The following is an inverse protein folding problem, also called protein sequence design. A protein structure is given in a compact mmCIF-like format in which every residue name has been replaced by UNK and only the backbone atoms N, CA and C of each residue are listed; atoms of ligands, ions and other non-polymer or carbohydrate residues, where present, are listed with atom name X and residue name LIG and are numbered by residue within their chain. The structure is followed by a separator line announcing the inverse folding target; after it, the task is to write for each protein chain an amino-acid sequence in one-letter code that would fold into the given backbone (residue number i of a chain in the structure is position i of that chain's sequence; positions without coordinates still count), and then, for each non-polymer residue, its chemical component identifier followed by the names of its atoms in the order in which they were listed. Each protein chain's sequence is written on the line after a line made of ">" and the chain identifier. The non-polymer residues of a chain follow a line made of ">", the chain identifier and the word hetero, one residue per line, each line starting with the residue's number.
data_IF_681962084079
#
_entry.id   IF_681962084079
#
_cell.length_a   1.000
_cell.length_b   1.000
_cell.length_c   1.000
_cell.angle_alpha   90.00
_cell.angle_beta   90.00
_cell.angle_gamma   90.00
#
_symmetry.space_group_name_H-M   'P 1'
#
loop_
_entity.id
_entity.type
_entity.pdbx_description
1 polymer ?
#
# COMPACT_ATOMS: atom_id res chain seq x y z
N UNK A 1 3.30 -0.05 -6.94
CA UNK A 1 1.94 0.31 -7.04
C UNK A 1 1.63 1.92 -8.15
N UNK A 2 2.31 2.46 -7.53
CA UNK A 2 2.39 4.22 -7.65
C UNK A 2 3.12 4.52 -9.00
N UNK A 3 3.60 3.62 -9.64
CA UNK A 3 4.51 3.67 -10.95
C UNK A 3 3.30 3.11 -12.12
N UNK A 4 2.81 2.13 -11.72
CA UNK A 4 1.75 1.60 -12.68
C UNK A 4 0.85 2.38 -12.89
N UNK A 5 0.01 3.09 -11.63
CA UNK A 5 -1.01 4.40 -11.89
C UNK A 5 -0.29 5.33 -12.74
N UNK A 6 0.74 6.12 -12.36
CA UNK A 6 1.68 6.90 -13.17
C UNK A 6 1.63 6.57 -14.66
N UNK A 7 2.15 5.54 -14.75
CA UNK A 7 2.38 4.91 -16.29
C UNK A 7 1.38 5.22 -17.22
N UNK A 8 0.16 4.58 -16.57
CA UNK A 8 -1.44 4.32 -17.29
C UNK A 8 -2.27 5.74 -17.47
N UNK A 9 -2.04 7.00 -16.76
CA UNK A 9 -2.50 7.91 -16.55
C UNK A 9 -1.70 9.29 -16.95
N UNK A 10 -0.81 9.33 -17.99
CA UNK A 10 0.55 9.91 -18.31
C UNK A 10 -0.38 11.30 -18.58
N UNK A 11 -1.59 11.53 -19.17
CA UNK A 11 -2.44 12.58 -19.50
C UNK A 11 -3.04 13.60 -18.12
N UNK A 12 -2.98 13.16 -17.15
CA UNK A 12 -3.93 13.48 -15.53
C UNK A 12 -2.21 13.68 -15.10
N UNK A 13 -2.09 15.16 -14.78
CA UNK A 13 -1.03 16.10 -14.07
C UNK A 13 -1.58 15.69 -12.27
N UNK A 14 -2.50 15.88 -12.39
CA UNK A 14 -3.13 15.55 -10.65
C UNK A 14 -3.23 14.52 -9.95
N UNK A 15 -3.10 13.18 -11.35
CA UNK A 15 -2.78 11.80 -10.52
C UNK A 15 -0.80 11.38 -10.68
N UNK A 16 -0.46 11.99 -11.98
CA UNK A 16 0.82 11.71 -12.41
C UNK A 16 1.98 12.13 -11.73
N UNK A 17 1.91 13.49 -11.27
CA UNK A 17 2.55 13.96 -10.56
C UNK A 17 2.46 13.18 -8.99
N UNK A 18 2.09 13.29 -8.18
CA UNK A 18 1.59 12.73 -6.77
C UNK A 18 2.18 11.26 -6.95
N UNK A 19 1.78 10.25 -7.67
CA UNK A 19 2.57 9.07 -8.34
C UNK A 19 3.59 8.65 -8.43
N UNK A 20 4.00 9.72 -8.96
CA UNK A 20 5.87 9.85 -8.93
C UNK A 20 6.36 10.01 -7.91
N UNK A 21 6.10 11.39 -6.91
CA UNK A 21 6.27 11.40 -5.99
C UNK A 21 6.35 10.11 -4.97
N UNK A 22 5.45 9.51 -4.43
CA UNK A 22 5.10 8.51 -3.94
C UNK A 22 5.57 7.40 -4.06
N UNK A 23 6.27 7.00 -5.57
CA UNK A 23 6.89 5.96 -6.24
C UNK A 23 8.76 6.38 -5.47
N UNK A 24 9.00 7.38 -5.50
CA UNK A 24 10.61 7.98 -4.86
C UNK A 24 10.49 7.92 -3.96
N UNK A 25 9.21 7.83 -2.79
CA UNK A 25 9.04 7.81 -1.51
C UNK A 25 9.50 6.42 -1.02
N UNK A 26 8.76 5.40 -2.10
CA UNK A 26 8.75 3.97 -1.99
C UNK A 26 9.84 3.43 -2.23
N UNK A 27 10.56 3.63 -3.06
CA UNK A 27 12.06 3.74 -3.42
C UNK A 27 13.10 3.30 -2.30
N UNK A 28 12.42 4.76 -1.52
CA UNK A 28 13.21 5.26 -0.12
C UNK A 28 13.28 3.77 0.78
N UNK A 29 11.90 3.69 1.00
CA UNK A 29 11.52 2.90 2.09
C UNK A 29 12.51 1.42 1.82
N UNK A 30 12.50 0.79 0.34
CA UNK A 30 13.18 -0.26 -0.04
C UNK A 30 13.94 -0.21 0.11
N UNK A 31 14.85 1.08 -0.04
CA UNK A 31 16.77 0.78 0.45
C UNK A 31 16.94 1.04 1.99
N UNK A 32 15.96 1.23 2.53
CA UNK A 32 15.95 1.45 3.61
C UNK A 32 15.52 -0.07 4.38
N UNK A 33 15.20 -0.76 4.00
CA UNK A 33 14.68 -2.58 4.55
C UNK A 33 15.84 -2.87 3.88
N UNK A 34 16.85 -2.80 2.57
CA UNK A 34 17.45 -3.67 1.92
C UNK A 34 18.97 -3.14 3.01
N UNK A 35 19.20 -2.24 3.82
CA UNK A 35 20.26 -1.55 4.25
C UNK A 35 20.52 -2.53 5.47
N UNK A 36 19.00 -2.48 6.06
CA UNK A 36 18.66 -2.93 7.52
C UNK A 36 18.72 -5.25 7.59
N UNK A 37 18.55 -5.13 5.96
CA UNK A 37 18.68 -6.45 5.86
C UNK A 37 20.39 -7.10 6.13
N UNK A 38 20.91 -6.20 5.08
CA UNK A 38 22.47 -6.26 4.83
C UNK A 38 23.00 -5.84 5.91
N UNK A 39 23.19 -4.81 7.05
CA UNK A 39 23.83 -4.48 8.09
C UNK A 39 23.64 -6.03 9.29
N UNK A 40 22.67 -6.99 9.15
CA UNK A 40 22.02 -7.07 10.33
C UNK A 40 22.63 -8.97 9.89
N UNK A 41 23.34 -9.29 8.38
CA UNK A 41 23.66 -10.58 7.98
C UNK A 41 22.68 -11.31 7.07
N UNK A 42 21.73 -10.61 6.81
CA UNK A 42 20.31 -11.43 6.23
C UNK A 42 20.39 -11.19 4.52
N UNK A 43 20.12 -12.34 3.86
CA UNK A 43 20.14 -12.54 2.30
C UNK A 43 19.01 -11.94 2.14
N UNK A 44 18.51 -10.76 1.25
CA UNK A 44 17.37 -11.12 0.84
C UNK A 44 16.63 -12.46 0.47
N UNK A 45 15.46 -12.97 0.36
CA UNK A 45 15.01 -13.38 -1.05
C UNK A 45 14.09 -13.26 -1.94
N UNK A 46 13.88 -14.21 -2.77
CA UNK A 46 13.28 -13.59 -4.28
C UNK A 46 11.77 -13.04 -3.83
N UNK A 47 11.25 -11.67 -4.43
CA UNK A 47 10.12 -11.11 -4.49
C UNK A 47 9.53 -12.94 -4.80
N UNK A 48 7.79 -12.45 -3.71
CA UNK A 48 6.77 -13.53 -3.54
C UNK A 48 5.99 -13.15 -4.35
N UNK A 49 5.01 -13.50 -5.22
CA UNK A 49 3.32 -13.25 -5.88
C UNK A 49 2.45 -12.26 -4.17
N UNK A 50 1.88 -11.78 -4.18
CA UNK A 50 1.24 -11.13 -2.92
C UNK A 50 -0.14 -11.83 -3.32
N UNK A 51 -0.60 -12.73 -2.56
CA UNK A 51 -2.05 -12.85 -3.12
C UNK A 51 -3.40 -12.36 -2.12
N UNK A 52 -3.04 -10.85 -1.54
CA UNK A 52 -3.74 -10.58 -0.88
C UNK A 52 -4.06 -8.95 -1.89
N UNK A 53 -3.34 -8.37 -2.86
CA UNK A 53 -3.26 -7.09 -3.65
C UNK A 53 -3.88 -8.13 -4.70
N UNK A 54 -3.57 -9.52 -5.12
CA UNK A 54 -4.00 -10.09 -6.10
C UNK A 54 -5.60 -10.27 -5.87
N UNK A 55 -6.05 -10.40 -4.70
CA UNK A 55 -7.20 -10.52 -4.64
C UNK A 55 -8.48 -9.14 -4.91
N UNK A 56 -7.40 -8.07 -3.79
CA UNK A 56 -8.40 -7.09 -3.55
C UNK A 56 -8.28 -6.17 -5.28
N UNK A 57 -7.17 -6.61 -6.47
CA UNK A 57 -7.57 -6.50 -7.71
C UNK A 57 -8.31 -7.06 -8.35
N UNK A 58 -8.83 -8.12 -7.97
CA UNK A 58 -10.36 -8.31 -8.75
C UNK A 58 -11.91 -8.49 -8.39
N UNK A 59 -11.54 -7.69 -7.44
CA UNK A 59 -12.63 -6.15 -7.32
C UNK A 59 -12.96 -5.33 -8.04
N UNK A 60 -11.82 -4.93 -8.67
CA UNK A 60 -11.55 -3.81 -9.55
C UNK A 60 -12.62 -4.08 -10.47
N UNK A 61 -13.52 -2.64 -10.89
CA UNK A 61 -14.62 -2.52 -11.74
C UNK A 61 -14.34 -1.96 -13.16
N UNK A 62 -14.49 -2.56 -14.02
CA UNK A 62 -14.40 -1.95 -15.52
C UNK A 62 -14.90 -0.63 -16.06
N UNK A 63 -14.40 -0.21 -16.90
CA UNK A 63 -14.78 1.54 -17.27
C UNK A 63 -13.36 2.25 -16.82
N UNK A 64 -13.20 3.10 -17.90
CA UNK A 64 -11.95 3.94 -17.21
C UNK A 64 -12.07 5.31 -16.00
N UNK A 65 -13.50 5.58 -15.30
CA UNK A 65 -13.61 6.40 -14.55
C UNK A 65 -13.31 5.75 -13.33
N UNK A 66 -14.46 4.54 -13.62
CA UNK A 66 -14.35 3.43 -12.43
C UNK A 66 -13.12 2.97 -11.46
N UNK A 67 -12.33 2.19 -12.80
CA UNK A 67 -11.14 1.55 -13.08
C UNK A 67 -10.46 2.17 -12.25
N UNK A 68 -9.95 3.81 -12.36
CA UNK A 68 -9.20 4.59 -11.63
C UNK A 68 -9.56 5.11 -10.15
N UNK A 69 -10.91 4.95 -9.99
CA UNK A 69 -11.66 4.99 -8.26
C UNK A 69 -10.81 3.80 -7.74
N UNK A 70 -11.05 2.89 -7.69
CA UNK A 70 -11.06 1.46 -7.69
C UNK A 70 -9.96 0.93 -7.43
N UNK A 71 -8.56 1.34 -8.24
CA UNK A 71 -7.19 1.67 -8.36
C UNK A 71 -6.82 2.30 -7.11
N UNK A 72 -7.32 3.38 -7.07
CA UNK A 72 -6.46 4.34 -6.05
C UNK A 72 -7.18 4.26 -4.41
N UNK A 73 -8.45 3.26 -4.36
CA UNK A 73 -9.28 3.19 -3.37
C UNK A 73 -8.78 1.97 -3.01
N UNK A 74 -8.36 0.90 -3.22
CA UNK A 74 -7.19 0.26 -2.91
C UNK A 74 -5.79 -0.09 -2.72
N UNK A 75 -5.59 0.88 -3.35
CA UNK A 75 -4.23 1.65 -2.63
C UNK A 75 -4.45 2.09 -1.32
N UNK A 76 -4.94 3.01 -1.01
CA UNK A 76 -5.89 3.19 0.89
C UNK A 76 -5.75 2.28 0.91
N UNK A 77 -6.32 1.04 0.95
CA UNK A 77 -6.40 -0.14 1.88
C UNK A 77 -5.34 -0.78 1.88
N UNK A 78 -4.84 -0.71 0.95
CA UNK A 78 -3.32 -1.41 0.95
C UNK A 78 -2.35 -0.83 2.23
N UNK A 79 -2.17 0.53 1.93
CA UNK A 79 -1.42 1.38 2.60
C UNK A 79 -1.58 1.65 3.97
N UNK A 80 -3.11 1.39 4.11
CA UNK A 80 -3.41 1.45 5.71
C UNK A 80 -3.33 -0.22 6.42
N UNK A 81 -3.72 -1.10 5.94
CA UNK A 81 -2.93 -2.12 5.86
C UNK A 81 -1.80 -2.63 6.25
N UNK A 82 -1.05 -1.51 5.70
CA UNK A 82 0.29 -1.66 6.15
C UNK A 82 0.49 -0.96 7.55
N UNK A 83 0.05 0.42 7.32
CA UNK A 83 0.33 1.36 8.64
C UNK A 83 -0.85 0.59 10.06
N UNK A 84 -1.59 -0.22 10.02
CA UNK A 84 -1.69 -1.10 11.06
C UNK A 84 -0.77 -1.80 11.41
N UNK A 85 -0.71 -3.09 10.54
CA UNK A 85 0.65 -3.88 10.60
C UNK A 85 2.09 -3.67 11.33
N UNK A 86 2.79 -2.31 10.91
CA UNK A 86 3.72 -1.81 11.14
C UNK A 86 3.73 -0.99 12.53
N UNK A 87 2.53 -0.56 12.89
CA UNK A 87 2.00 -0.20 14.12
C UNK A 87 1.90 -1.67 14.85
N UNK A 88 1.46 -2.81 14.70
CA UNK A 88 1.16 -3.69 16.05
C UNK A 88 2.88 -4.31 16.00
N UNK A 89 3.97 -4.50 15.09
CA UNK A 89 5.31 -4.41 14.56
C UNK A 89 5.84 -3.37 15.90
N UNK A 90 6.04 -2.13 15.95
CA UNK A 90 6.59 -1.36 15.88
C UNK A 90 6.46 -1.68 17.90
N UNK A 91 5.62 -2.15 18.65
CA UNK A 91 4.49 -1.52 19.84
C UNK A 91 5.07 -3.25 20.44
N UNK A 92 5.11 -3.99 19.50
CA UNK A 92 5.83 -5.69 20.16
C UNK A 92 7.27 -5.72 19.66
N UNK A 93 7.85 -5.03 19.08
CA UNK A 93 9.36 -5.56 18.55
C UNK A 93 10.32 -5.06 19.86
N UNK A 94 10.81 -5.57 20.40
CA UNK A 94 12.06 -5.39 21.56
C UNK A 94 13.40 -4.58 21.48
N UNK A 95 13.80 -4.90 19.50
CA UNK A 95 14.84 -4.00 19.25
C UNK A 95 14.52 -2.71 19.32
N UNK A 96 15.25 -1.48 19.90
CA UNK A 96 14.72 0.15 19.61
C UNK A 96 14.52 0.58 18.20
N UNK A 97 16.13 -0.33 17.60
CA UNK A 97 16.60 0.73 16.33
C UNK A 97 15.43 -0.15 15.53
N UNK A 98 14.29 -1.08 15.48
CA UNK A 98 13.44 -1.82 14.53
C UNK A 98 12.14 -1.23 15.27
N UNK A 99 11.94 -1.07 16.28
CA UNK A 99 11.07 -0.40 16.98
C UNK A 99 10.55 1.41 15.94
N UNK A 100 11.75 2.02 15.92
CA UNK A 100 11.64 3.45 15.70
C UNK A 100 11.88 2.83 14.09
N UNK A 101 12.68 2.06 13.00
CA UNK A 101 12.22 1.82 12.04
C UNK A 101 10.86 1.89 11.30
N UNK A 102 10.18 1.12 12.09
CA UNK A 102 8.59 0.60 11.77
C UNK A 102 7.88 1.69 12.58
N UNK A 103 8.14 2.32 13.20
CA UNK A 103 6.86 3.22 13.90
C UNK A 103 7.07 4.27 12.51
N UNK A 104 8.34 4.75 11.98
CA UNK A 104 8.69 5.63 10.77
C UNK A 104 7.98 5.37 9.45
N UNK A 105 7.94 4.11 9.21
CA UNK A 105 7.25 3.54 8.10
C UNK A 105 5.83 3.59 8.39
N UNK A 106 5.17 3.63 9.51
CA UNK A 106 3.91 3.61 9.84
C UNK A 106 3.49 4.84 9.58
N UNK A 107 4.02 5.66 9.76
CA UNK A 107 3.58 7.44 9.84
C UNK A 107 3.63 7.62 7.84
N UNK A 108 4.62 6.94 7.57
CA UNK A 108 4.40 7.26 5.74
C UNK A 108 3.51 6.60 5.45
N UNK A 109 2.61 5.07 5.49
CA UNK A 109 1.59 4.39 4.82
C UNK A 109 0.49 5.64 5.64
N UNK A 110 0.06 5.80 6.50
CA UNK A 110 -0.69 7.15 7.17
C UNK A 110 -1.13 7.80 6.01
N UNK A 111 0.06 8.80 5.86
CA UNK A 111 -0.06 10.01 4.66
C UNK A 111 -0.39 9.18 2.82
N UNK A 112 0.29 8.22 2.98
CA UNK A 112 -0.08 7.57 1.45
C UNK A 112 -1.23 7.00 1.56
N UNK A 113 -1.89 6.49 2.67
CA UNK A 113 -3.24 6.35 2.32
C UNK A 113 -4.09 7.61 2.56
N UNK A 114 -4.16 8.54 3.03
CA UNK A 114 -4.83 9.75 2.70
C UNK A 114 -4.43 10.83 1.52
N UNK A 115 -3.37 10.27 0.72
CA UNK A 115 -3.09 10.92 -0.59
C UNK A 115 -4.07 9.94 -1.55
N UNK A 116 -4.02 8.41 -1.00
CA UNK A 116 -4.71 7.92 -2.30
C UNK A 116 -6.37 8.19 -2.36
N UNK A 117 -6.66 8.56 -0.67
CA UNK A 117 -8.21 8.73 -0.80
C UNK A 117 -8.60 10.16 -1.46
N UNK A 118 -7.63 11.12 -1.27
CA UNK A 118 -7.82 12.49 -1.74
C UNK A 118 -7.80 11.87 -3.74
N UNK A 119 -6.80 11.45 -3.68
CA UNK A 119 -6.94 11.45 -5.32
C UNK A 119 -8.20 10.96 -5.99
N UNK A 120 -8.61 10.03 -5.28
CA UNK A 120 -9.71 8.79 -5.45
C UNK A 120 -11.11 10.01 -5.33
N UNK A 121 -11.35 10.36 -4.49
CA UNK A 121 -12.48 11.78 -4.25
C UNK A 121 -12.16 12.96 -5.17
N UNK A 122 -10.90 13.07 -5.67
CA UNK A 122 -10.74 14.09 -6.97
C UNK A 122 -11.31 13.77 -8.41
N UNK A 123 -11.29 12.16 -8.92
CA UNK A 123 -12.14 11.30 -9.89
C UNK A 123 -13.17 11.23 -9.42
N UNK A 124 -13.88 11.32 -8.53
CA UNK A 124 -15.35 11.04 -8.63
C UNK A 124 -15.94 10.73 -6.94
N UNK A 125 -17.07 10.24 -6.89
CA UNK A 125 -17.51 10.09 -5.37
C UNK A 125 -17.06 8.67 -5.14
N UNK A 126 -16.71 8.42 -3.95
CA UNK A 126 -15.81 7.33 -3.43
C UNK A 126 -16.51 6.62 -2.59
N UNK A 127 -17.40 6.83 -1.50
CA UNK A 127 -17.08 6.37 -0.29
C UNK A 127 -18.36 5.30 -0.18
N UNK A 128 -19.48 5.34 -0.45
CA UNK A 128 -20.26 3.72 -0.87
C UNK A 128 -19.29 2.88 -1.70
N UNK A 129 -18.49 3.49 -2.49
CA UNK A 129 -17.38 2.22 -3.37
C UNK A 129 -16.55 1.63 -1.89
N UNK A 130 -15.63 2.77 -1.64
CA UNK A 130 -14.44 2.02 -0.27
C UNK A 130 -15.26 1.63 0.94
N UNK A 131 -16.84 1.44 0.72
CA UNK A 131 -17.32 0.54 2.00
C UNK A 131 -17.37 -0.85 1.51
N UNK A 132 -17.88 -1.12 0.38
CA UNK A 132 -17.66 -2.67 -0.80
C UNK A 132 -16.47 -3.15 -0.28
N UNK A 133 -15.63 -2.06 -0.89
CA UNK A 133 -13.89 -2.94 -0.91
C UNK A 133 -13.65 -3.27 0.69
N UNK A 134 -14.02 -2.48 1.69
CA UNK A 134 -13.48 -2.69 2.58
C UNK A 134 -14.56 -4.18 3.27
N UNK A 135 -15.59 -4.15 3.24
CA UNK A 135 -16.26 -5.39 3.20
C UNK A 135 -15.27 -7.16 2.23
N UNK A 136 -15.23 -6.46 1.28
CA UNK A 136 -14.58 -7.60 0.43
C UNK A 136 -13.26 -8.03 1.04
N UNK A 137 -12.26 -6.79 1.70
CA UNK A 137 -10.68 -7.43 1.98
C UNK A 137 -10.99 -7.70 3.57
N UNK A 138 -12.35 -7.66 4.15
CA UNK A 138 -11.95 -8.46 5.35
C UNK A 138 -12.87 -9.90 5.31
N UNK A 139 -12.97 -9.81 4.29
CA UNK A 139 -13.20 -11.04 3.71
C UNK A 139 -11.82 -12.01 3.24
N UNK A 140 -11.38 -10.89 2.17
CA UNK A 140 -10.19 -11.94 1.63
C UNK A 140 -8.75 -12.30 2.56
N UNK A 141 -9.16 -11.13 4.04
CA UNK A 141 -7.83 -11.69 5.16
C UNK A 141 -8.29 -12.59 5.84
N UNK A 142 -9.69 -13.37 6.02
CA UNK A 142 -10.08 -14.60 6.28
C UNK A 142 -9.47 -15.91 5.60
N UNK A 143 -9.21 -15.76 4.38
CA UNK A 143 -8.67 -16.30 3.50
C UNK A 143 -7.00 -16.64 3.40
N UNK A 144 -6.75 -15.66 3.48
CA UNK A 144 -5.22 -15.27 3.17
C UNK A 144 -4.00 -15.58 4.77
N UNK A 145 -3.26 -17.47 4.11
CA UNK A 145 -2.39 -17.55 4.65
C UNK A 145 -1.76 -16.74 5.54
N UNK A 146 -1.31 -17.48 7.42
CA UNK A 146 -0.70 -16.53 8.22
C UNK A 146 0.89 -17.13 7.54
N UNK A 147 1.19 -15.75 7.47
CA UNK A 147 2.75 -16.34 7.30
C UNK A 147 3.46 -14.55 7.61
N UNK A 148 4.95 -14.97 7.52
CA UNK A 148 5.56 -14.19 7.96
C UNK A 148 5.93 -12.65 6.18
N UNK A 149 4.70 -12.16 6.48
CA UNK A 149 4.40 -11.06 5.66
C UNK A 149 3.83 -9.69 5.45
N UNK A 150 3.90 -8.47 5.59
CA UNK A 150 2.92 -7.51 5.53
C UNK A 150 1.23 -7.85 5.12
N UNK A 151 0.98 -8.30 4.12
CA UNK A 151 0.00 -9.66 4.25
C UNK A 151 -0.06 -10.31 2.64
#
# INVERSE_FOLDING_TARGET
>A
MALNIASHYPDRPSILKPMCDLAVEELTHYREVVKLLIDRGVQPGPDRRDTYVRALNQEIRRGSRAFLIDRLLIGAIVEYRGNERFNLIAHAIQDPELQRFYATIAESEARHFELFLKLASGVGATQGRLDTLLEAEAKILTKVPLRAALH
#
